data_IF_907562007999
#
_entry.id   IF_907562007999
#
_cell.length_a   1.000
_cell.length_b   1.000
_cell.length_c   1.000
_cell.angle_alpha   90.00
_cell.angle_beta   90.00
_cell.angle_gamma   90.00
#
_symmetry.space_group_name_H-M   'P 1'
#
loop_
_entity.id
_entity.type
_entity.pdbx_description
1 polymer ?
#
# COMPACT_ATOMS: atom_id res chain seq x y z
N UNK A 1 8.77 -10.48 53.47
CA UNK A 1 9.77 -11.61 53.03
C UNK A 1 9.24 -12.26 52.38
N UNK A 2 8.72 -13.45 51.46
CA UNK A 2 8.33 -14.04 50.80
C UNK A 2 6.73 -14.56 51.13
N UNK A 3 5.97 -13.91 49.97
CA UNK A 3 4.52 -15.02 49.39
C UNK A 3 5.42 -15.70 48.37
N UNK A 4 5.35 -17.09 47.94
CA UNK A 4 5.41 -18.11 47.02
C UNK A 4 4.20 -18.75 47.09
N UNK A 5 3.22 -18.35 45.83
CA UNK A 5 2.78 -19.76 45.12
C UNK A 5 2.51 -19.34 43.79
N UNK A 6 2.80 -20.19 43.19
CA UNK A 6 3.06 -20.52 41.61
C UNK A 6 2.03 -20.20 40.74
N UNK A 7 2.02 -18.73 39.97
CA UNK A 7 1.37 -18.80 38.54
C UNK A 7 1.37 -19.85 37.64
N UNK A 8 0.11 -20.67 37.62
CA UNK A 8 0.31 -21.65 36.20
C UNK A 8 0.69 -20.39 34.59
N UNK A 9 0.80 -20.72 34.16
CA UNK A 9 1.68 -20.23 32.98
C UNK A 9 0.84 -21.28 31.85
N UNK A 10 -0.11 -20.44 31.57
CA UNK A 10 -0.68 -21.03 30.07
C UNK A 10 -0.13 -21.42 29.25
N UNK A 11 -0.26 -22.97 29.01
CA UNK A 11 0.99 -23.39 28.27
C UNK A 11 0.26 -23.42 26.56
N UNK A 12 -0.14 -22.40 26.36
CA UNK A 12 -1.46 -22.33 25.05
C UNK A 12 0.14 -21.69 23.54
N UNK A 13 1.10 -21.12 23.72
CA UNK A 13 1.98 -20.20 23.10
C UNK A 13 2.91 -21.24 21.94
N UNK A 14 3.06 -22.34 22.20
CA UNK A 14 4.15 -23.47 21.77
C UNK A 14 3.47 -24.59 20.70
N UNK A 15 2.40 -24.77 21.15
CA UNK A 15 1.37 -26.15 20.38
C UNK A 15 1.04 -25.47 18.24
N UNK A 16 1.13 -24.06 18.06
CA UNK A 16 1.42 -23.34 17.24
C UNK A 16 2.34 -22.84 16.54
N UNK A 17 3.54 -23.05 16.91
CA UNK A 17 5.05 -22.75 16.53
C UNK A 17 5.64 -23.82 15.45
N UNK A 18 5.19 -24.96 15.88
CA UNK A 18 6.31 -26.25 14.90
C UNK A 18 5.41 -26.49 13.72
N UNK A 19 4.65 -26.10 13.15
CA UNK A 19 4.06 -26.23 11.92
C UNK A 19 3.72 -25.18 11.03
N UNK A 20 3.60 -24.03 11.60
CA UNK A 20 3.74 -22.53 10.97
C UNK A 20 5.20 -22.17 10.28
N UNK A 21 6.48 -23.06 10.81
CA UNK A 21 7.29 -22.96 10.43
C UNK A 21 7.99 -23.32 8.92
N UNK A 22 6.86 -23.50 8.06
CA UNK A 22 7.34 -22.86 6.42
C UNK A 22 6.74 -22.66 6.00
N UNK A 23 6.66 -20.97 6.17
CA UNK A 23 5.24 -20.24 5.26
C UNK A 23 6.26 -19.39 5.59
N UNK A 24 6.20 -18.76 3.98
CA UNK A 24 6.98 -17.31 3.22
C UNK A 24 5.74 -16.67 3.33
N UNK A 25 5.85 -15.57 3.91
CA UNK A 25 5.46 -14.34 3.97
C UNK A 25 5.15 -13.11 2.74
N UNK A 26 4.81 -12.56 2.19
CA UNK A 26 5.21 -11.89 0.98
C UNK A 26 3.88 -10.53 0.69
N UNK A 27 4.53 -9.15 0.62
CA UNK A 27 4.25 -7.95 0.53
C UNK A 27 4.19 -7.62 -1.11
N UNK A 28 2.89 -6.79 -1.12
CA UNK A 28 2.45 -5.63 -2.45
C UNK A 28 2.73 -4.31 -2.01
N UNK A 29 3.69 -3.62 -2.68
CA UNK A 29 3.97 -2.34 -2.29
C UNK A 29 2.72 -1.14 -2.90
N UNK A 30 2.69 -0.32 -2.44
CA UNK A 30 1.84 0.46 -2.93
C UNK A 30 2.68 1.74 -3.85
N UNK A 31 2.45 1.41 -5.01
CA UNK A 31 3.00 2.83 -5.83
C UNK A 31 4.57 2.97 -6.16
N UNK A 32 5.08 3.63 -7.13
CA UNK A 32 6.61 3.91 -7.11
C UNK A 32 6.67 5.04 -6.58
N UNK A 33 7.89 5.41 -5.40
CA UNK A 33 8.36 6.69 -5.61
C UNK A 33 9.52 7.12 -6.31
N UNK A 34 9.69 7.96 -6.64
CA UNK A 34 10.56 8.67 -7.65
C UNK A 34 12.08 8.25 -6.80
N UNK A 35 12.54 8.50 -5.61
CA UNK A 35 13.39 8.60 -4.98
C UNK A 35 14.21 6.64 -4.49
N UNK A 36 12.95 6.11 -4.61
CA UNK A 36 13.14 4.69 -4.14
C UNK A 36 13.28 4.13 -5.92
N UNK A 37 14.53 3.69 -6.12
CA UNK A 37 14.84 2.92 -7.47
C UNK A 37 14.68 1.38 -7.27
N UNK A 38 14.17 0.98 -6.00
CA UNK A 38 14.05 -0.40 -5.84
C UNK A 38 12.61 -0.53 -4.86
N UNK A 39 11.67 0.47 -4.86
CA UNK A 39 10.83 0.22 -4.31
C UNK A 39 9.25 0.79 -5.41
N UNK A 40 8.58 -0.59 -6.13
CA UNK A 40 7.92 -0.22 -6.63
C UNK A 40 7.63 -1.83 -7.46
N UNK A 41 6.96 -2.76 -6.72
CA UNK A 41 6.24 -3.61 -7.74
C UNK A 41 5.71 -4.06 -6.83
N UNK A 42 4.69 -5.58 -6.96
CA UNK A 42 4.67 -6.14 -5.46
C UNK A 42 6.07 -6.64 -4.67
N UNK A 43 6.42 -5.77 -4.02
CA UNK A 43 7.35 -5.71 -3.39
C UNK A 43 7.62 -6.94 -2.48
N UNK A 44 7.91 -7.98 -2.90
CA UNK A 44 7.61 -9.36 -2.43
C UNK A 44 8.56 -9.14 -0.96
N UNK A 45 8.03 -8.48 -0.06
CA UNK A 45 8.70 -8.68 1.50
C UNK A 45 8.93 -9.97 1.76
N UNK A 46 9.84 -10.73 1.55
CA UNK A 46 9.87 -12.77 2.30
C UNK A 46 10.25 -12.35 3.67
N UNK A 47 8.87 -12.52 4.70
CA UNK A 47 9.16 -12.79 6.16
C UNK A 47 9.29 -14.15 6.19
N UNK A 48 10.69 -14.86 5.94
CA UNK A 48 10.93 -15.95 6.06
C UNK A 48 10.74 -15.84 7.67
N UNK A 49 10.23 -17.08 8.73
CA UNK A 49 10.23 -16.89 10.12
C UNK A 49 11.03 -17.81 10.63
N UNK A 50 12.67 -17.71 10.16
CA UNK A 50 13.97 -18.91 11.10
C UNK A 50 14.32 -19.97 10.23
N UNK A 51 15.43 -20.09 9.67
CA UNK A 51 16.11 -21.12 9.10
C UNK A 51 15.38 -21.51 7.94
N UNK A 52 15.61 -20.96 6.90
CA UNK A 52 15.73 -21.63 5.51
C UNK A 52 17.32 -22.17 5.97
N UNK A 53 17.72 -23.02 6.03
CA UNK A 53 18.90 -23.38 6.20
C UNK A 53 19.51 -24.43 4.08
N UNK A 54 18.74 -23.38 3.29
CA UNK A 54 19.03 -23.26 1.92
C UNK A 54 20.26 -22.96 1.76
N UNK A 55 20.97 -23.45 1.46
CA UNK A 55 22.88 -23.15 1.25
C UNK A 55 22.43 -22.58 0.10
N UNK A 56 21.81 -21.51 -0.34
CA UNK A 56 22.00 -21.03 -1.63
C UNK A 56 20.84 -19.90 -2.25
N UNK A 57 19.84 -19.23 -1.19
CA UNK A 57 19.32 -18.34 -1.04
C UNK A 57 20.09 -16.92 -0.46
N UNK A 58 21.70 -16.46 -1.17
CA UNK A 58 21.90 -15.46 -1.26
C UNK A 58 21.18 -14.73 -2.64
N UNK A 59 20.19 -13.35 -1.96
CA UNK A 59 19.36 -12.83 -3.04
C UNK A 59 18.62 -13.44 -3.91
N UNK A 60 18.05 -13.74 -3.84
CA UNK A 60 17.13 -14.27 -5.33
C UNK A 60 16.50 -12.75 -5.77
N UNK A 61 17.16 -11.99 -5.85
CA UNK A 61 16.35 -10.65 -7.06
C UNK A 61 15.33 -11.34 -7.60
N UNK A 62 14.29 -11.99 -7.44
CA UNK A 62 12.87 -12.71 -7.93
C UNK A 62 12.15 -11.83 -8.11
N UNK A 63 11.73 -11.15 -9.38
CA UNK A 63 11.01 -10.31 -9.76
C UNK A 63 9.81 -10.33 -9.73
N UNK A 64 9.46 -11.63 -9.84
CA UNK A 64 8.35 -12.21 -10.31
C UNK A 64 7.48 -12.77 -9.04
N UNK A 65 6.22 -12.83 -8.75
CA UNK A 65 5.41 -13.71 -7.73
C UNK A 65 5.63 -14.98 -7.79
N UNK A 66 5.02 -15.51 -9.43
CA UNK A 66 5.21 -16.82 -10.21
C UNK A 66 6.29 -17.61 -9.57
N UNK A 67 7.71 -16.57 -10.13
CA UNK A 67 8.69 -17.37 -9.63
C UNK A 67 8.83 -17.70 -8.46
N UNK A 68 8.65 -16.77 -7.79
CA UNK A 68 8.33 -17.10 -5.67
C UNK A 68 8.07 -18.71 -5.73
N UNK A 69 6.54 -18.20 -6.24
CA UNK A 69 5.27 -19.56 -6.17
C UNK A 69 5.89 -20.88 -6.32
N UNK A 70 6.58 -20.85 -7.65
CA UNK A 70 7.18 -22.04 -8.25
C UNK A 70 8.65 -22.92 -7.04
N UNK A 71 9.33 -21.63 -6.46
CA UNK A 71 10.84 -22.22 -5.73
C UNK A 71 9.85 -22.81 -4.60
N UNK A 72 8.45 -21.85 -3.44
CA UNK A 72 7.68 -22.52 -2.54
C UNK A 72 7.60 -23.65 -2.89
N UNK A 73 6.98 -23.74 -3.52
CA UNK A 73 5.91 -25.34 -4.21
C UNK A 73 7.41 -26.46 -4.60
N UNK A 74 8.51 -26.16 -5.32
CA UNK A 74 9.86 -27.60 -5.22
C UNK A 74 9.94 -27.62 -3.83
N UNK A 75 9.97 -26.50 -2.72
CA UNK A 75 10.50 -26.48 -1.36
C UNK A 75 8.89 -27.28 -0.84
N UNK A 76 7.67 -27.75 -1.27
CA UNK A 76 6.79 -27.99 -0.43
C UNK A 76 6.55 -26.80 0.81
N UNK A 77 6.34 -25.73 0.47
CA UNK A 77 6.00 -24.51 1.33
C UNK A 77 5.25 -23.40 0.80
N UNK A 78 3.97 -23.34 1.24
CA UNK A 78 2.48 -22.75 1.15
C UNK A 78 3.44 -21.34 0.60
N UNK A 79 2.66 -20.51 0.37
CA UNK A 79 2.83 -19.22 0.04
C UNK A 79 1.85 -18.34 0.20
N UNK A 80 2.11 -17.81 0.97
CA UNK A 80 1.12 -16.23 1.88
C UNK A 80 1.54 -14.93 1.48
N UNK A 81 0.69 -14.22 0.83
CA UNK A 81 0.75 -13.11 -0.47
C UNK A 81 0.14 -11.40 0.72
N UNK A 82 0.60 -10.40 1.26
CA UNK A 82 0.15 -9.58 1.66
C UNK A 82 -0.52 -8.55 0.60
N UNK A 83 -1.56 -9.24 -0.32
CA UNK A 83 -1.99 -8.43 -1.38
C UNK A 83 -3.17 -6.77 -0.76
N UNK A 84 -2.88 -6.27 0.43
CA UNK A 84 -3.29 -5.43 1.39
C UNK A 84 -4.17 -4.25 -0.07
N UNK A 85 -2.81 -3.86 -1.23
CA UNK A 85 -3.47 -2.91 -2.17
C UNK A 85 -4.23 -3.48 -3.32
N UNK A 86 -3.80 -4.86 -3.99
CA UNK A 86 -4.04 -5.31 -4.99
C UNK A 86 -5.67 -5.77 -4.39
N UNK A 87 -6.91 -5.36 -4.34
CA UNK A 87 -7.73 -6.11 -4.07
C UNK A 87 -8.69 -5.99 -5.76
N UNK A 88 -8.15 -5.38 -6.26
CA UNK A 88 -9.24 -5.01 -8.04
C UNK A 88 -8.14 -5.40 -8.62
N UNK A 89 -7.25 -6.09 -8.40
CA UNK A 89 -6.16 -7.24 -9.59
C UNK A 89 -6.81 -8.48 -10.08
N UNK A 90 -6.70 -8.68 -11.45
CA UNK A 90 -7.11 -9.67 -12.14
C UNK A 90 -8.90 -9.81 -12.96
N UNK A 91 -9.54 -7.98 -12.20
CA UNK A 91 -10.62 -7.54 -12.29
C UNK A 91 -10.97 -7.34 -13.65
N UNK A 92 -9.40 -6.95 -14.32
CA UNK A 92 -9.65 -6.47 -16.15
C UNK A 92 -8.24 -6.74 -16.47
N UNK A 93 -8.13 -7.18 -18.15
CA UNK A 93 -7.08 -7.12 -18.49
C UNK A 93 -5.68 -6.34 -18.18
N UNK A 94 -6.30 -4.93 -18.00
CA UNK A 94 -5.52 -3.73 -18.43
C UNK A 94 -5.20 -3.71 -16.69
N UNK A 95 -5.53 -4.44 -15.47
CA UNK A 95 -4.80 -4.40 -14.25
C UNK A 95 -3.79 -5.51 -13.73
N UNK A 96 -2.66 -5.60 -13.31
CA UNK A 96 -2.20 -6.70 -12.82
C UNK A 96 -2.44 -7.81 -12.65
N UNK A 97 -2.16 -9.28 -12.61
CA UNK A 97 -2.93 -10.49 -12.03
C UNK A 97 -2.83 -10.49 -11.06
N UNK A 98 -3.59 -11.04 -9.88
CA UNK A 98 -3.73 -10.89 -8.80
C UNK A 98 -2.55 -12.41 -8.09
N UNK A 99 -2.37 -11.86 -6.60
CA UNK A 99 -1.59 -12.91 -6.12
C UNK A 99 -2.02 -14.66 -6.51
N UNK A 100 -3.07 -14.92 -6.47
CA UNK A 100 -3.83 -15.99 -6.23
C UNK A 100 -3.45 -16.87 -8.15
N UNK A 101 -3.63 -15.41 -8.86
CA UNK A 101 -3.34 -15.96 -10.08
C UNK A 101 -2.03 -16.24 -10.85
N UNK A 102 -1.09 -15.63 -9.78
CA UNK A 102 0.45 -16.02 -9.77
C UNK A 102 0.85 -16.58 -8.99
N UNK A 103 -0.50 -18.14 -8.70
CA UNK A 103 0.36 -19.07 -7.95
C UNK A 103 0.31 -18.74 -6.12
N UNK A 104 0.52 -17.79 -5.30
CA UNK A 104 -0.14 -18.06 -4.34
C UNK A 104 -0.97 -18.80 -3.79
N UNK A 105 -0.86 -19.39 -2.65
CA UNK A 105 -1.97 -20.29 -1.73
C UNK A 105 -2.64 -19.51 -0.63
N UNK A 106 -2.32 -18.76 -0.30
CA UNK A 106 -3.11 -17.52 0.70
C UNK A 106 -2.80 -16.10 -0.01
N UNK A 107 -4.42 -15.33 0.11
CA UNK A 107 -3.71 -13.71 -0.13
C UNK A 107 -4.74 -13.09 0.76
N UNK A 108 -3.91 -12.10 1.71
CA UNK A 108 -4.83 -10.69 2.57
C UNK A 108 -4.96 -9.96 1.85
N UNK A 109 -6.29 -9.38 1.31
CA UNK A 109 -6.44 -8.27 0.73
C UNK A 109 -7.07 -6.96 2.19
N UNK A 110 -6.73 -6.11 1.99
CA UNK A 110 -7.52 -5.05 2.51
C UNK A 110 -8.49 -4.42 1.57
N UNK A 111 -9.86 -5.05 1.43
CA UNK A 111 -10.74 -4.39 0.62
C UNK A 111 -11.19 -2.92 0.79
N UNK A 112 -11.36 -2.66 1.91
CA UNK A 112 -11.83 -1.35 2.63
C UNK A 112 -10.65 -0.39 1.51
N UNK A 113 -9.33 -1.04 1.20
CA UNK A 113 -8.48 0.55 1.06
C UNK A 113 -8.71 0.81 -0.59
N UNK A 114 -9.11 -0.17 -0.90
CA UNK A 114 -9.40 -0.19 -3.25
C UNK A 114 -10.66 -0.36 -3.42
N UNK A 115 -11.11 -1.06 -2.57
CA UNK A 115 -12.58 -1.69 -3.14
C UNK A 115 -13.93 -0.60 -2.32
N UNK A 116 -15.35 -1.09 -2.72
CA UNK A 116 -16.35 -0.31 -2.01
C UNK A 116 -16.60 -0.68 -0.56
N UNK A 117 -15.68 -1.31 0.34
CA UNK A 117 -16.52 -1.74 1.34
C UNK A 117 -16.01 -0.90 2.86
N UNK A 118 -16.18 -1.08 4.13
CA UNK A 118 -15.96 0.02 5.07
C UNK A 118 -14.60 -0.32 5.43
N UNK A 119 -14.09 0.74 6.00
CA UNK A 119 -12.96 0.82 7.05
C UNK A 119 -13.09 -0.33 8.00
N UNK A 120 -11.28 -0.97 8.65
CA UNK A 120 -11.41 -2.29 8.91
C UNK A 120 -11.99 -3.55 8.81
N UNK A 121 -12.50 -3.38 7.20
CA UNK A 121 -13.02 -4.73 6.52
C UNK A 121 -11.81 -5.34 5.45
N UNK A 122 -11.42 -6.68 5.83
CA UNK A 122 -10.52 -7.22 4.94
C UNK A 122 -11.27 -8.68 4.22
N UNK A 123 -10.43 -9.24 3.82
CA UNK A 123 -10.71 -10.72 2.74
C UNK A 123 -9.58 -11.72 3.24
N UNK A 124 -9.27 -13.02 3.57
CA UNK A 124 -8.55 -13.83 2.88
C UNK A 124 -8.90 -14.75 2.11
N UNK A 125 -8.31 -14.82 1.17
CA UNK A 125 -8.64 -15.77 0.24
C UNK A 125 -7.54 -16.85 0.23
N UNK A 126 -8.31 -17.92 -0.61
CA UNK A 126 -7.42 -19.62 -0.69
C UNK A 126 -7.60 -19.79 -1.85
N UNK A 127 -6.52 -20.80 -2.43
CA UNK A 127 -6.34 -20.78 -3.92
C UNK A 127 -6.90 -22.28 -3.68
N UNK A 128 -8.07 -22.34 -4.96
CA UNK A 128 -8.69 -23.89 -4.94
C UNK A 128 -7.46 -25.15 -5.39
N UNK A 129 -6.03 -24.63 -5.51
CA UNK A 129 -5.01 -25.94 -5.29
C UNK A 129 -4.03 -25.72 -4.28
N UNK A 130 -4.20 -25.21 -3.30
CA UNK A 130 -3.73 -24.93 -2.05
C UNK A 130 -3.57 -26.49 -1.28
N UNK A 131 -2.60 -26.67 -0.48
CA UNK A 131 -2.47 -27.88 0.08
C UNK A 131 -2.22 -28.13 2.02
N UNK A 132 -3.07 -26.22 1.85
CA UNK A 132 -3.23 -26.02 3.45
C UNK A 132 -4.71 -26.21 3.48
N UNK A 133 -4.21 -26.58 4.93
CA UNK A 133 -5.30 -27.27 5.65
C UNK A 133 -6.78 -25.94 6.13
N UNK A 134 -8.11 -25.85 5.74
CA UNK A 134 -8.85 -25.66 5.63
C UNK A 134 -9.67 -24.86 6.82
N UNK A 135 -9.70 -26.67 7.74
CA UNK A 135 -10.34 -26.44 9.28
C UNK A 135 -9.50 -25.51 10.21
N UNK A 136 -7.95 -26.04 10.00
CA UNK A 136 -6.63 -24.96 10.58
C UNK A 136 -6.93 -23.54 10.51
N UNK A 137 -7.21 -23.08 8.73
CA UNK A 137 -7.36 -21.67 8.53
C UNK A 137 -8.43 -20.84 9.50
N UNK A 138 -9.52 -21.88 9.60
CA UNK A 138 -10.80 -21.53 10.28
C UNK A 138 -10.18 -21.24 11.90
N UNK A 139 -9.87 -22.25 12.06
CA UNK A 139 -9.31 -22.56 13.98
C UNK A 139 -8.47 -20.69 14.52
N UNK A 140 -7.70 -20.48 13.56
CA UNK A 140 -6.69 -19.27 13.52
C UNK A 140 -7.40 -18.04 13.41
N UNK A 141 -8.88 -17.93 12.70
CA UNK A 141 -9.60 -16.75 11.73
C UNK A 141 -10.41 -16.93 13.55
N UNK A 142 -10.71 -17.54 13.79
CA UNK A 142 -11.68 -17.73 15.03
C UNK A 142 -11.03 -16.98 16.42
N UNK A 143 -9.63 -17.80 16.21
CA UNK A 143 -8.85 -16.83 17.80
C UNK A 143 -8.55 -15.58 17.38
N UNK A 144 -8.76 -14.93 16.39
CA UNK A 144 -8.01 -13.50 16.14
C UNK A 144 -9.11 -13.19 15.97
N UNK A 145 -10.58 -13.07 15.32
CA UNK A 145 -11.62 -12.55 15.53
C UNK A 145 -12.89 -12.55 16.58
N UNK A 146 -13.29 -11.39 16.98
CA UNK A 146 -14.35 -11.32 17.90
C UNK A 146 -15.47 -12.51 18.13
N UNK A 147 -16.04 -12.83 18.87
CA UNK A 147 -16.63 -13.82 19.08
C UNK A 147 -18.33 -13.09 17.90
N UNK A 148 -18.48 -11.82 18.42
CA UNK A 148 -19.31 -11.05 17.63
C UNK A 148 -19.15 -9.66 17.15
N UNK A 149 -18.86 -10.33 15.96
CA UNK A 149 -18.69 -9.41 14.36
C UNK A 149 -19.56 -8.32 14.41
N UNK A 150 -19.22 -7.57 13.49
CA UNK A 150 -19.98 -6.35 13.28
C UNK A 150 -20.59 -6.45 11.77
N UNK A 151 -21.53 -6.88 11.75
CA UNK A 151 -22.41 -7.29 10.33
C UNK A 151 -22.55 -6.24 9.71
N UNK A 152 -22.52 -4.89 10.16
CA UNK A 152 -22.03 -3.99 8.91
C UNK A 152 -21.41 -4.19 7.76
N UNK A 153 -19.55 -4.22 8.49
CA UNK A 153 -19.03 -4.30 7.87
C UNK A 153 -18.83 -5.67 6.82
N UNK A 154 -19.11 -7.03 7.45
CA UNK A 154 -19.93 -8.46 6.71
C UNK A 154 -21.08 -7.85 5.38
N UNK A 155 -21.49 -7.18 5.73
CA UNK A 155 -22.45 -7.12 4.56
C UNK A 155 -21.95 -5.66 3.48
N UNK A 156 -21.08 -5.15 4.04
CA UNK A 156 -20.25 -3.95 2.78
C UNK A 156 -19.14 -4.69 2.23
N UNK A 157 -18.78 -6.28 2.65
CA UNK A 157 -17.97 -6.88 2.05
C UNK A 157 -18.85 -7.32 1.05
N UNK A 158 -19.17 -8.14 1.44
CA UNK A 158 -20.81 -9.22 0.19
C UNK A 158 -21.24 -8.00 -0.42
N UNK A 159 -21.42 -6.76 -0.37
CA UNK A 159 -21.90 -5.89 -1.37
C UNK A 159 -21.23 -5.16 -2.61
N UNK A 160 -19.29 -5.01 -1.27
CA UNK A 160 -18.11 -5.28 -2.70
C UNK A 160 -18.10 -6.39 -3.57
N UNK A 161 -18.17 -7.07 -3.50
CA UNK A 161 -18.48 -8.50 -3.93
C UNK A 161 -19.48 -8.50 -4.90
N UNK A 162 -20.36 -8.43 -4.45
CA UNK A 162 -21.49 -8.37 -5.71
C UNK A 162 -21.45 -7.34 -6.53
N UNK A 163 -20.69 -5.99 -6.24
CA UNK A 163 -20.48 -4.94 -7.01
C UNK A 163 -19.64 -5.67 -8.12
N UNK A 164 -18.54 -6.26 -8.06
CA UNK A 164 -17.46 -7.01 -8.65
C UNK A 164 -18.21 -7.93 -9.65
N UNK A 165 -19.34 -8.39 -9.07
CA UNK A 165 -19.86 -9.55 -10.14
C UNK A 165 -20.86 -9.06 -11.02
N UNK A 166 -21.12 -8.22 -11.07
CA UNK A 166 -22.27 -7.34 -12.10
C UNK A 166 -21.90 -7.50 -13.26
N UNK A 167 -20.33 -6.62 -13.56
CA UNK A 167 -20.03 -6.45 -14.38
C UNK A 167 -18.50 -7.38 -14.61
N UNK A 168 -18.18 -8.21 -14.69
CA UNK A 168 -17.05 -8.39 -14.57
C UNK A 168 -16.36 -8.24 -15.78
N UNK A 169 -15.05 -7.63 -15.46
CA UNK A 169 -14.22 -8.04 -16.80
C UNK A 169 -14.24 -6.14 -17.32
N UNK A 170 -15.31 -5.49 -16.90
CA UNK A 170 -15.86 -4.48 -17.52
C UNK A 170 -15.69 -3.25 -15.89
N UNK A 171 -15.72 -3.62 -15.27
CA UNK A 171 -16.00 -2.94 -13.71
C UNK A 171 -15.12 -1.66 -13.44
N UNK A 172 -14.15 -2.27 -13.56
CA UNK A 172 -13.00 -0.90 -13.29
C UNK A 172 -12.26 -0.20 -14.38
N UNK A 173 -13.66 -0.63 -16.08
CA UNK A 173 -13.10 0.83 -17.24
C UNK A 173 -13.06 1.67 -16.78
N UNK A 174 -14.27 2.38 -16.65
CA UNK A 174 -14.23 4.07 -16.21
C UNK A 174 -13.08 4.30 -15.31
N UNK A 175 -12.79 3.80 -14.46
CA UNK A 175 -11.70 4.39 -13.48
C UNK A 175 -10.41 4.53 -14.21
N UNK A 176 -9.94 3.47 -15.43
CA UNK A 176 -9.29 3.14 -16.08
C UNK A 176 -9.05 4.01 -16.89
N UNK A 177 -10.00 4.42 -17.93
CA UNK A 177 -10.28 5.52 -18.55
C UNK A 177 -9.59 7.36 -17.85
N UNK A 178 -10.62 7.37 -16.90
CA UNK A 178 -10.34 8.51 -15.99
C UNK A 178 -9.06 8.41 -15.53
N UNK A 179 -8.23 7.38 -14.52
CA UNK A 179 -6.56 7.46 -14.57
C UNK A 179 -6.24 7.76 -15.79
N UNK A 180 -5.98 7.78 -16.83
CA UNK A 180 -5.25 7.68 -18.54
C UNK A 180 -5.67 8.73 -18.67
N UNK A 181 -6.58 9.28 -18.61
CA UNK A 181 -6.75 10.90 -19.12
C UNK A 181 -6.24 11.68 -18.56
N UNK A 182 -6.66 12.06 -17.09
CA UNK A 182 -5.26 12.56 -15.94
C UNK A 182 -4.30 12.42 -16.14
N UNK A 183 -3.54 11.38 -16.25
CA UNK A 183 -2.64 10.96 -16.41
C UNK A 183 -1.81 11.78 -17.69
N UNK A 184 -2.49 11.85 -19.00
CA UNK A 184 -2.32 12.68 -20.39
C UNK A 184 -2.56 13.98 -19.65
N UNK A 185 -3.45 14.78 -19.57
CA UNK A 185 -3.47 15.67 -18.70
C UNK A 185 -2.80 16.34 -18.15
N UNK A 186 -1.86 15.80 -17.21
CA UNK A 186 -1.26 16.16 -15.84
C UNK A 186 0.22 16.19 -16.74
N UNK A 187 0.53 15.47 -17.67
CA UNK A 187 1.87 15.29 -18.56
C UNK A 187 2.38 16.25 -19.06
N UNK A 188 1.00 17.11 -19.25
CA UNK A 188 1.49 18.34 -20.32
C UNK A 188 1.73 19.95 -19.35
N UNK A 189 1.38 19.64 -17.90
CA UNK A 189 1.84 20.39 -17.02
C UNK A 189 3.36 20.86 -16.88
N UNK A 190 3.94 22.09 -17.11
CA UNK A 190 5.33 22.48 -17.12
C UNK A 190 5.74 22.48 -15.32
N UNK A 191 6.79 21.45 -15.17
CA UNK A 191 7.40 20.82 -14.09
C UNK A 191 6.96 20.18 -13.20
N UNK A 192 5.54 19.40 -13.51
CA UNK A 192 5.12 18.03 -13.52
C UNK A 192 5.88 16.95 -14.01
N UNK A 193 6.61 16.08 -13.31
CA UNK A 193 6.89 14.51 -13.60
C UNK A 193 6.09 13.43 -13.61
N UNK A 194 5.20 12.78 -14.39
CA UNK A 194 4.30 11.99 -14.23
C UNK A 194 5.41 10.69 -14.30
N UNK A 195 4.76 9.73 -13.64
CA UNK A 195 5.80 8.61 -12.88
C UNK A 195 5.16 7.63 -14.25
N UNK A 196 6.31 6.51 -15.16
CA UNK A 196 5.40 6.04 -16.33
C UNK A 196 6.33 5.00 -16.71
N UNK A 197 5.79 3.98 -17.00
CA UNK A 197 6.46 2.54 -17.32
C UNK A 197 7.52 2.39 -17.31
N UNK A 198 7.70 3.41 -19.12
CA UNK A 198 9.71 3.68 -19.86
C UNK A 198 10.29 4.11 -18.37
N UNK A 199 10.22 4.31 -17.09
CA UNK A 199 11.13 4.57 -15.64
C UNK A 199 11.63 3.20 -15.04
N UNK A 200 11.01 1.81 -15.48
CA UNK A 200 11.32 0.80 -15.10
C UNK A 200 11.23 -0.34 -15.80
N UNK A 201 11.92 -0.25 -16.83
CA UNK A 201 11.93 -1.32 -17.83
C UNK A 201 12.29 -2.84 -17.56
N UNK A 202 12.21 -2.84 -16.04
CA UNK A 202 12.97 -4.56 -15.79
C UNK A 202 11.12 -4.70 -15.12
N UNK A 203 10.12 -3.65 -14.78
CA UNK A 203 9.40 -4.12 -14.03
C UNK A 203 8.06 -4.52 -14.99
N UNK A 204 7.12 -5.46 -15.21
CA UNK A 204 6.22 -5.95 -16.49
C UNK A 204 5.25 -5.09 -16.14
N UNK A 205 4.33 -4.86 -15.18
CA UNK A 205 3.05 -4.28 -14.99
C UNK A 205 3.05 -3.63 -13.88
N UNK A 206 2.38 -2.15 -14.40
CA UNK A 206 1.81 -0.85 -13.41
C UNK A 206 0.38 -1.19 -13.24
N UNK A 207 -0.03 -0.81 -12.00
CA UNK A 207 -1.66 -0.58 -11.44
C UNK A 207 -1.54 0.97 -12.31
N UNK A 208 -2.62 0.77 -13.28
CA UNK A 208 -2.77 1.78 -13.70
C UNK A 208 -3.68 3.00 -13.09
N UNK A 209 -4.39 2.40 -12.17
CA UNK A 209 -5.16 3.36 -11.15
C UNK A 209 -4.01 3.69 -10.18
N UNK A 210 -2.90 3.92 -10.32
CA UNK A 210 -2.39 4.33 -9.08
C UNK A 210 -1.12 5.78 -10.02
N UNK A 211 -1.61 6.84 -9.96
CA UNK A 211 -1.07 7.98 -10.35
C UNK A 211 0.32 8.67 -9.05
N UNK A 212 1.74 8.38 -9.70
CA UNK A 212 2.80 9.12 -8.80
C UNK A 212 2.84 10.34 -10.18
N UNK A 213 3.05 11.39 -9.02
CA UNK A 213 3.62 12.70 -9.35
C UNK A 213 4.50 13.13 -9.24
N UNK A 214 5.64 13.88 -9.83
CA UNK A 214 6.87 14.04 -8.90
C UNK A 214 6.78 16.10 -9.12
N UNK A 215 7.57 16.71 -8.18
CA UNK A 215 7.20 17.82 -7.72
C UNK A 215 8.55 18.27 -7.99
N UNK A 216 9.76 17.82 -7.77
CA UNK A 216 10.89 18.28 -7.75
C UNK A 216 11.45 19.47 -8.83
N UNK A 217 10.94 18.98 -9.94
CA UNK A 217 11.29 20.28 -10.98
C UNK A 217 10.55 21.74 -10.82
N UNK A 218 9.88 21.84 -9.80
CA UNK A 218 8.95 22.57 -9.43
C UNK A 218 10.15 23.74 -8.37
N UNK A 219 10.91 22.64 -7.81
CA UNK A 219 11.99 22.81 -6.17
C UNK A 219 11.44 22.45 -5.12
N UNK A 220 10.43 21.63 -5.38
CA UNK A 220 9.18 21.14 -4.30
C UNK A 220 9.53 19.76 -4.20
N UNK A 221 9.79 19.68 -2.39
CA UNK A 221 9.43 17.75 -1.98
C UNK A 221 8.30 17.85 -2.08
N UNK A 222 7.77 16.80 -2.13
CA UNK A 222 6.98 15.83 -1.99
C UNK A 222 5.87 16.21 -0.59
N UNK A 223 6.89 16.19 0.56
CA UNK A 223 5.81 16.78 1.39
C UNK A 223 4.97 18.55 1.64
N UNK A 224 6.23 19.08 0.77
CA UNK A 224 5.74 20.67 0.67
C UNK A 224 4.36 20.80 0.03
N UNK A 225 4.69 19.49 -1.58
CA UNK A 225 3.55 19.55 -2.31
C UNK A 225 2.08 19.16 -1.68
N UNK A 226 2.39 18.07 -0.86
CA UNK A 226 0.98 17.83 -0.47
C UNK A 226 0.43 18.79 1.00
N UNK A 227 1.22 19.51 1.22
CA UNK A 227 0.65 20.65 2.93
C UNK A 227 0.07 21.51 1.60
N UNK A 228 0.57 22.07 0.53
CA UNK A 228 0.08 23.04 -0.57
C UNK A 228 -1.75 22.34 -1.25
N UNK A 229 -1.37 21.23 -1.25
CA UNK A 229 -2.35 20.36 -1.74
C UNK A 229 -4.14 20.48 -0.90
N UNK A 230 -3.06 20.04 0.14
CA UNK A 230 -4.13 19.37 0.81
C UNK A 230 -4.60 20.95 2.04
N UNK A 231 -4.05 21.67 2.04
CA UNK A 231 -4.07 23.02 2.84
C UNK A 231 -5.08 23.52 2.16
N UNK A 232 -4.47 24.42 1.30
CA UNK A 232 -5.07 25.40 0.45
C UNK A 232 -6.02 24.70 -0.92
N UNK A 233 -5.74 23.68 -1.41
CA UNK A 233 -6.76 23.22 -2.31
C UNK A 233 -7.58 22.17 -2.41
N UNK A 234 -7.61 21.64 -1.18
CA UNK A 234 -8.49 20.34 -0.42
C UNK A 234 -8.43 19.21 -1.31
N UNK A 235 -7.06 19.54 -1.92
CA UNK A 235 -7.10 17.40 -2.73
C UNK A 235 -6.18 16.55 -1.51
N UNK A 236 -6.49 15.46 -1.72
CA UNK A 236 -5.92 14.57 -0.47
C UNK A 236 -5.30 13.35 -1.15
N UNK A 237 -3.75 13.40 -1.41
CA UNK A 237 -2.77 12.23 -1.69
C UNK A 237 -3.40 11.08 -0.83
N UNK A 238 -3.25 9.65 -1.42
CA UNK A 238 -2.90 8.30 -0.87
C UNK A 238 -1.56 7.86 -0.42
N UNK A 239 -0.43 8.44 -0.95
CA UNK A 239 0.72 8.53 -0.03
C UNK A 239 1.85 9.45 -0.79
N UNK A 240 2.29 10.18 0.15
CA UNK A 240 3.67 11.35 0.33
C UNK A 240 5.20 10.50 0.30
N UNK A 241 5.74 10.58 -0.66
CA UNK A 241 6.81 10.23 -1.06
C UNK A 241 7.86 11.45 -0.72
N UNK A 242 9.16 11.53 -0.75
CA UNK A 242 9.92 12.61 -0.42
C UNK A 242 10.00 13.71 -1.27
N UNK A 243 9.93 13.19 -2.80
CA UNK A 243 9.52 14.00 -3.64
C UNK A 243 8.40 13.30 -5.09
N UNK A 244 7.40 12.68 -4.54
CA UNK A 244 6.56 12.31 -5.48
C UNK A 244 4.73 12.78 -4.67
N UNK A 245 3.78 12.16 -4.78
CA UNK A 245 2.67 12.17 -4.55
C UNK A 245 2.09 10.70 -5.42
N UNK A 246 1.19 10.29 -4.63
CA UNK A 246 0.63 9.14 -4.98
C UNK A 246 -1.20 9.02 -4.80
N UNK A 247 -1.98 9.11 -6.08
CA UNK A 247 -3.18 9.42 -5.94
C UNK A 247 -3.82 8.44 -6.57
N UNK A 248 -5.05 7.62 -6.08
CA UNK A 248 -5.74 6.48 -5.80
C UNK A 248 -6.73 6.49 -6.86
N UNK A 249 -7.32 5.75 -8.30
CA UNK A 249 -8.47 5.65 -8.72
C UNK A 249 -8.85 4.37 -7.98
N UNK A 250 -10.29 4.75 -8.01
CA UNK A 250 -11.28 3.87 -7.99
C UNK A 250 -12.30 3.48 -8.48
N UNK A 251 -13.33 2.74 -8.28
CA UNK A 251 -14.74 2.62 -8.82
C UNK A 251 -15.91 4.07 -8.16
N UNK A 252 -15.42 4.92 -7.43
CA UNK A 252 -16.51 6.19 -7.01
C UNK A 252 -15.70 7.10 -7.21
N UNK A 253 -14.13 6.97 -8.14
CA UNK A 253 -13.69 8.35 -9.01
C UNK A 253 -14.73 9.02 -9.98
N UNK A 254 -14.84 10.00 -10.22
CA UNK A 254 -15.60 11.41 -10.36
C UNK A 254 -15.06 11.96 -11.93
N UNK A 255 -15.65 12.54 -12.83
CA UNK A 255 -15.39 13.39 -13.34
C UNK A 255 -14.95 14.91 -12.62
N UNK A 256 -15.36 15.18 -11.89
CA UNK A 256 -15.52 16.29 -10.75
C UNK A 256 -14.44 16.20 -10.35
N UNK A 257 -13.80 15.26 -9.69
CA UNK A 257 -12.62 15.58 -9.00
C UNK A 257 -11.24 15.24 -9.73
N UNK A 258 -11.58 14.72 -11.18
CA UNK A 258 -10.70 14.54 -11.71
C UNK A 258 -10.13 15.98 -12.29
N UNK A 259 -10.99 16.63 -12.60
CA UNK A 259 -10.86 18.47 -12.89
C UNK A 259 -10.34 19.29 -11.74
N UNK A 260 -11.19 18.82 -10.71
CA UNK A 260 -10.13 19.21 -9.32
C UNK A 260 -9.07 19.36 -9.16
N UNK A 261 -8.06 17.89 -9.42
CA UNK A 261 -7.02 17.07 -9.02
C UNK A 261 -6.03 18.05 -10.59
N UNK A 262 -6.50 18.13 -11.84
CA UNK A 262 -5.78 18.53 -12.62
C UNK A 262 -5.88 20.31 -12.13
N UNK A 263 -6.71 21.02 -12.25
CA UNK A 263 -6.67 22.44 -11.66
C UNK A 263 -5.83 23.21 -10.67
N UNK A 264 -6.23 22.16 -9.28
CA UNK A 264 -4.94 21.93 -8.11
C UNK A 264 -3.57 21.93 -8.63
N UNK A 265 -2.98 20.76 -9.57
CA UNK A 265 -1.85 20.88 -9.87
C UNK A 265 -1.45 22.15 -11.24
N UNK A 266 -2.16 22.62 -11.42
CA UNK A 266 -1.99 23.73 -12.44
C UNK A 266 -1.94 24.67 -11.41
N UNK A 267 -2.45 24.95 -10.28
CA UNK A 267 -2.28 26.20 -9.84
C UNK A 267 -0.71 25.76 -8.66
N UNK A 268 -0.55 24.72 -8.45
CA UNK A 268 0.91 24.96 -8.28
C UNK A 268 2.09 25.07 -8.77
N UNK A 269 1.87 24.60 -10.07
CA UNK A 269 2.78 24.70 -11.63
C UNK A 269 3.38 26.45 -11.30
N UNK A 270 2.70 27.76 -11.45
CA UNK A 270 2.63 29.10 -11.52
C UNK A 270 3.35 29.25 -10.32
N UNK A 271 2.63 29.39 -8.97
CA UNK A 271 3.16 29.89 -7.90
C UNK A 271 4.35 29.70 -7.71
N UNK A 272 5.47 28.38 -8.08
CA UNK A 272 6.49 28.37 -8.10
C UNK A 272 7.73 28.88 -8.88
N UNK A 273 6.95 28.80 -10.16
CA UNK A 273 7.89 29.28 -11.23
C UNK A 273 8.00 30.78 -11.47
N UNK A 274 7.38 31.44 -10.85
CA UNK A 274 7.05 33.07 -9.76
C UNK A 274 7.90 33.03 -8.65
N UNK A 275 8.17 32.27 -8.03
CA UNK A 275 8.55 32.63 -6.70
C UNK A 275 10.73 32.01 -7.16
N UNK A 276 10.73 31.42 -8.31
CA UNK A 276 12.46 30.95 -9.16
C UNK A 276 12.45 32.08 -9.56
N UNK A 277 11.77 32.72 -10.23
CA UNK A 277 12.30 34.22 -11.43
C UNK A 277 12.21 34.92 -10.11
N UNK A 278 11.97 35.01 -8.94
CA UNK A 278 11.85 36.52 -8.23
C UNK A 278 13.23 36.12 -7.39
N UNK A 279 14.00 37.12 -7.38
CA UNK A 279 15.57 37.32 -7.06
C UNK A 279 14.91 37.23 -5.08
N UNK A 280 16.38 36.43 -4.57
CA UNK A 280 17.03 36.72 -3.04
C UNK A 280 16.65 38.05 -3.36
N UNK A 281 15.29 38.72 -2.48
CA UNK A 281 15.97 40.22 -1.99
C UNK A 281 15.85 39.78 -0.32
N UNK A 282 17.03 39.88 0.28
CA UNK A 282 17.55 40.32 1.49
C UNK A 282 15.94 40.85 2.26
N UNK A 283 15.72 40.09 3.19
CA UNK A 283 14.08 40.74 3.77
C UNK A 283 14.33 39.88 5.48
N UNK A 284 15.31 39.27 5.84
CA UNK A 284 15.68 38.49 7.65
C UNK A 284 15.35 39.98 8.11
N UNK A 285 14.78 40.42 8.70
CA UNK A 285 14.40 41.17 10.29
C UNK A 285 15.16 40.12 10.94
N UNK A 286 16.45 40.74 11.58
CA UNK A 286 17.35 39.32 12.28
C UNK A 286 16.02 39.56 14.24
N UNK A 287 16.09 38.48 14.17
CA UNK A 287 15.81 38.11 15.83
C UNK A 287 16.97 37.51 16.22
N UNK A 288 17.80 38.51 16.89
CA UNK A 288 19.25 37.97 17.54
C UNK A 288 18.62 37.14 18.62
N UNK A 289 18.35 36.25 18.91
CA UNK A 289 17.74 35.53 20.51
C UNK A 289 17.15 33.64 20.20
N UNK A 290 18.39 32.56 19.76
CA UNK A 290 17.67 31.51 20.41
C UNK A 290 18.47 30.20 19.09
N UNK A 291 19.63 30.25 19.66
CA UNK A 291 20.79 29.16 18.90
C UNK A 291 20.07 28.12 20.30
N UNK A 292 19.22 26.63 20.03
CA UNK A 292 19.68 25.67 20.71
C UNK A 292 18.59 24.68 19.94
N UNK A 293 19.51 23.82 19.32
CA UNK A 293 18.88 22.34 18.40
C UNK A 293 17.77 21.81 19.53
N UNK A 294 17.09 21.24 19.18
CA UNK A 294 16.16 19.93 20.17
C UNK A 294 17.19 18.72 20.05
N UNK A 295 17.25 18.56 21.64
CA UNK A 295 17.79 17.37 21.56
C UNK A 295 17.62 16.75 23.26
N UNK A 296 17.01 15.79 23.63
CA UNK A 296 16.63 15.57 25.06
C UNK A 296 15.61 16.82 25.95
N UNK A 297 14.41 16.19 26.37
CA UNK A 297 13.90 15.87 26.90
C UNK A 297 12.58 15.86 26.94
N UNK A 298 11.93 14.74 26.91
CA UNK A 298 10.00 14.54 26.81
C UNK A 298 9.98 13.31 27.20
N UNK A 299 9.71 13.77 28.96
CA UNK A 299 9.25 12.20 29.65
C UNK A 299 7.57 12.48 28.84
N UNK A 300 7.35 11.03 28.83
CA UNK A 300 6.13 10.46 28.37
C UNK A 300 5.35 9.73 29.72
N UNK A 301 4.28 10.35 30.04
CA UNK A 301 3.29 10.14 31.20
C UNK A 301 2.43 8.74 30.57
N UNK A 302 2.37 7.97 30.48
CA UNK A 302 1.24 6.94 29.66
C UNK A 302 0.35 6.89 31.55
N UNK A 303 -1.23 7.60 31.17
CA UNK A 303 -2.22 7.22 32.12
C UNK A 303 -3.17 5.78 31.27
N UNK A 304 -3.32 4.87 32.42
CA UNK A 304 -4.04 3.60 31.82
C UNK A 304 -5.47 3.38 32.06
N UNK A 305 -5.94 4.58 31.35
CA UNK A 305 -7.20 4.54 31.35
C UNK A 305 -8.45 5.04 29.86
N UNK A 306 -7.58 5.25 28.48
CA UNK A 306 -7.92 5.48 27.73
C UNK A 306 -7.85 4.74 26.64
N UNK A 307 -8.51 3.49 26.94
CA UNK A 307 -8.81 2.41 25.60
C UNK A 307 -9.94 2.11 26.03
#
# INVERSE_FOLDING_TARGET
>A
MKFRNSKSNFKMSWYLEEEISRIIKIGVALGLDFDNKEVGMVDVFVEAKRKLKLGGLRELKVHKLSEISEVCHNHGIPLIVDEAHGAHFGFSDQLPYSALQQGADLVVQSTHKVLCSLTQSSMLHLSTKTSVDRERISMCLQSLQTTSPNNLLLASLDAARAQLNENPKTVFNEAINLATETRYLLKNIPGISVLDSSSFPNFQTRDPLRLTLGFWQLGLSGYQANDILHKDLMVICELVGSRSLTFAFNLGTCREQIQRLVSAIQQVSPIHSSLSNGKFVNGLVADENSVMGPSADIEIGLNPREC
#
